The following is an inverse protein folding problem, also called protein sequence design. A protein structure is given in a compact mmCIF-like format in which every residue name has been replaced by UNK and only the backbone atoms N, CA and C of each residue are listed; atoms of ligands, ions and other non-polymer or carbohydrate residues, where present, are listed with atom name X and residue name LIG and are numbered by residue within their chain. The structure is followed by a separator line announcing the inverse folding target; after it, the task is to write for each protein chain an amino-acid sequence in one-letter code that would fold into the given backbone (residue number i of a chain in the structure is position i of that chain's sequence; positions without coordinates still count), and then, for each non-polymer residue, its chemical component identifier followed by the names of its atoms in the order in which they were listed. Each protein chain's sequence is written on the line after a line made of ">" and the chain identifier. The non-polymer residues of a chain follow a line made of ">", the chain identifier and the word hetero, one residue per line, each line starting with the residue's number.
data_IF_221700552169
#
_entry.id   IF_221700552169
#
_cell.length_a   1.000
_cell.length_b   1.000
_cell.length_c   1.000
_cell.angle_alpha   90.00
_cell.angle_beta   90.00
_cell.angle_gamma   90.00
#
_symmetry.space_group_name_H-M   'P 1'
#
loop_
_entity.id
_entity.type
_entity.pdbx_description
1 polymer ?
#
# COMPACT_ATOMS: atom_id res chain seq x y z
N UNK A 1 -11.65 17.82 3.70
CA UNK A 1 -12.19 16.14 2.49
C UNK A 1 -10.76 15.28 2.40
N UNK A 2 -10.57 14.31 2.81
CA UNK A 2 -9.37 13.72 2.55
C UNK A 2 -9.36 12.21 1.88
N UNK A 3 -8.54 12.16 0.72
CA UNK A 3 -8.56 11.25 -0.02
C UNK A 3 -7.49 10.53 0.11
N UNK A 4 -7.48 9.13 0.27
CA UNK A 4 -6.54 7.72 0.39
C UNK A 4 -5.92 7.55 -0.66
N UNK A 5 -4.75 7.73 -1.03
CA UNK A 5 -4.59 6.73 -2.48
C UNK A 5 -3.79 5.60 -1.87
N UNK A 6 -4.04 3.93 -2.13
CA UNK A 6 -3.53 3.03 -1.70
C UNK A 6 -2.28 2.83 -2.85
N UNK A 7 -1.36 3.37 -2.67
CA UNK A 7 -0.28 2.55 -3.22
C UNK A 7 0.71 1.77 -3.26
N UNK A 8 0.05 0.56 -3.88
CA UNK A 8 0.51 -0.59 -4.18
C UNK A 8 1.71 -1.12 -5.30
N UNK A 9 2.73 -1.66 -5.21
CA UNK A 9 3.73 -1.92 -6.24
C UNK A 9 3.59 -2.17 -7.56
N UNK A 10 2.64 -2.89 -8.13
CA UNK A 10 2.37 -3.18 -9.55
C UNK A 10 1.52 -2.07 -9.98
N UNK A 11 0.50 -0.94 -9.27
CA UNK A 11 -0.11 -0.51 -10.20
C UNK A 11 -0.36 1.09 -9.23
N UNK A 12 0.53 1.34 -8.58
CA UNK A 12 0.42 2.80 -8.56
C UNK A 12 0.12 3.44 -9.20
N UNK A 13 0.91 3.55 -10.33
CA UNK A 13 0.83 4.89 -11.06
C UNK A 13 -0.70 5.23 -11.85
N UNK A 14 -1.30 3.89 -12.03
CA UNK A 14 -2.81 3.98 -12.34
C UNK A 14 -3.73 5.13 -11.22
N UNK A 15 -3.47 4.49 -10.03
CA UNK A 15 -4.31 4.84 -8.91
C UNK A 15 -3.84 6.12 -8.89
N UNK A 16 -2.35 6.72 -8.88
CA UNK A 16 -2.28 8.34 -8.38
C UNK A 16 -2.21 9.58 -9.75
N UNK A 17 -2.21 8.60 -11.26
CA UNK A 17 -3.30 9.43 -12.30
C UNK A 17 -4.52 9.42 -12.14
N UNK A 18 -5.50 8.78 -11.32
CA UNK A 18 -7.01 8.83 -11.21
C UNK A 18 -6.84 10.16 -9.85
N UNK A 19 -5.82 10.16 -9.31
CA UNK A 19 -5.91 11.17 -8.00
C UNK A 19 -5.93 12.68 -7.84
N UNK A 20 -5.12 12.81 -9.94
CA UNK A 20 -5.28 13.90 -9.31
C UNK A 20 -6.39 15.17 -10.18
N UNK A 21 -7.33 14.41 -10.74
CA UNK A 21 -8.62 14.63 -10.44
C UNK A 21 -9.28 15.35 -9.09
N UNK A 22 -8.72 15.01 -8.41
CA UNK A 22 -9.01 15.19 -6.82
C UNK A 22 -7.48 16.25 -6.25
N UNK A 23 -7.02 16.76 -7.02
CA UNK A 23 -6.04 17.73 -6.54
C UNK A 23 -6.62 18.80 -5.89
N UNK A 24 -7.28 19.39 -5.53
CA UNK A 24 -7.48 20.56 -4.35
C UNK A 24 -8.14 20.18 -3.15
N UNK A 25 -7.95 18.76 -2.55
CA UNK A 25 -8.40 17.76 -1.81
C UNK A 25 -7.18 17.42 -1.00
N UNK A 26 -7.59 17.11 0.57
CA UNK A 26 -5.93 16.61 1.10
C UNK A 26 -5.75 15.43 0.54
N UNK A 27 -4.39 15.32 -0.12
CA UNK A 27 -4.40 14.02 -0.22
C UNK A 27 -2.89 13.03 0.14
N UNK A 28 -3.33 11.76 0.80
CA UNK A 28 -2.49 10.89 1.51
C UNK A 28 -2.40 10.03 0.58
N UNK A 29 -0.95 9.29 0.10
CA UNK A 29 -0.38 8.48 -0.55
C UNK A 29 -0.17 7.40 0.56
N UNK A 30 -0.71 6.44 0.54
CA UNK A 30 -0.51 5.62 1.25
C UNK A 30 0.17 4.06 1.08
N UNK A 31 1.47 4.05 1.79
CA UNK A 31 1.87 2.18 1.39
C UNK A 31 1.76 1.64 2.40
N UNK A 32 1.77 -0.08 2.23
CA UNK A 32 1.50 -0.51 3.81
C UNK A 32 2.40 -1.76 2.94
N UNK A 33 3.81 -2.23 3.68
CA UNK A 33 4.72 -3.67 3.48
C UNK A 33 3.94 -3.99 4.70
N UNK A 34 4.60 -5.61 4.00
CA UNK A 34 3.12 -6.37 4.63
C UNK A 34 4.34 -6.78 5.70
N UNK A 35 4.04 -7.26 7.26
CA UNK A 35 4.84 -7.71 8.31
C UNK A 35 5.71 -9.04 8.42
N UNK A 36 4.95 -10.15 7.93
CA UNK A 36 5.19 -11.21 7.38
C UNK A 36 6.23 -11.37 7.01
N UNK A 37 7.02 -10.74 6.18
CA UNK A 37 8.26 -11.05 5.55
C UNK A 37 9.16 -11.10 6.31
N UNK A 38 9.68 -9.87 7.17
CA UNK A 38 10.40 -9.70 8.58
C UNK A 38 10.48 -11.06 9.77
N UNK A 39 9.09 -11.09 10.11
CA UNK A 39 9.14 -11.47 10.97
C UNK A 39 8.98 -12.96 10.60
N UNK A 40 9.16 -13.64 10.03
CA UNK A 40 9.50 -15.04 9.37
C UNK A 40 11.07 -15.09 9.31
N UNK A 41 11.82 -13.86 8.68
CA UNK A 41 13.42 -14.12 8.64
C UNK A 41 13.59 -14.25 9.91
N UNK A 42 13.17 -12.88 10.95
CA UNK A 42 13.40 -12.69 12.05
C UNK A 42 13.81 -14.24 12.78
N UNK A 43 12.20 -15.10 12.93
CA UNK A 43 12.32 -16.36 13.59
C UNK A 43 13.37 -17.33 12.92
N UNK A 44 13.26 -17.67 11.57
CA UNK A 44 14.25 -18.80 11.05
C UNK A 44 15.47 -18.43 11.25
N UNK A 45 16.25 -16.94 11.36
CA UNK A 45 17.44 -16.57 11.83
C UNK A 45 17.85 -16.84 12.99
N UNK A 46 17.05 -16.39 14.16
CA UNK A 46 17.33 -16.47 15.65
C UNK A 46 17.64 -17.81 15.91
N UNK A 47 16.67 -18.56 15.01
CA UNK A 47 16.74 -20.63 15.37
C UNK A 47 17.92 -20.85 14.95
N UNK A 48 19.05 -20.30 14.26
CA UNK A 48 20.29 -20.85 13.70
C UNK A 48 21.40 -19.86 14.48
N UNK A 49 21.17 -18.66 14.51
CA UNK A 49 22.33 -17.74 14.96
C UNK A 49 21.81 -17.17 16.00
N UNK A 50 21.03 -17.14 16.71
CA UNK A 50 20.48 -16.87 17.73
C UNK A 50 20.98 -15.23 18.21
N UNK A 51 21.78 -14.49 17.94
CA UNK A 51 22.55 -13.54 18.77
C UNK A 51 23.01 -12.65 18.55
N UNK A 52 23.36 -12.14 16.90
CA UNK A 52 23.97 -11.18 16.17
C UNK A 52 23.05 -10.19 15.82
N UNK A 53 22.06 -9.11 16.14
CA UNK A 53 20.91 -8.09 15.67
C UNK A 53 21.91 -7.99 14.73
N UNK A 54 23.01 -7.43 14.13
CA UNK A 54 23.66 -6.75 13.07
C UNK A 54 23.64 -7.79 11.94
N UNK A 55 23.30 -8.57 11.66
CA UNK A 55 23.85 -9.82 11.18
C UNK A 55 22.10 -10.91 11.12
N UNK A 56 20.73 -10.32 11.48
CA UNK A 56 19.63 -11.13 11.29
C UNK A 56 18.98 -10.57 10.19
N UNK A 57 18.92 -11.35 9.18
CA UNK A 57 17.88 -10.72 7.83
C UNK A 57 16.99 -10.56 7.68
N UNK A 58 16.17 -10.41 9.06
CA UNK A 58 14.54 -10.11 9.51
C UNK A 58 14.81 -8.33 9.39
N UNK A 59 15.81 -8.28 10.42
CA UNK A 59 16.35 -6.51 10.23
C UNK A 59 16.89 -6.08 8.86
N UNK A 60 17.64 -6.80 7.80
CA UNK A 60 17.96 -6.41 6.62
C UNK A 60 16.59 -6.08 6.00
N UNK A 61 15.92 -7.20 6.28
CA UNK A 61 14.56 -6.93 5.34
C UNK A 61 13.29 -5.67 5.77
N UNK A 62 13.48 -5.80 6.74
CA UNK A 62 13.03 -4.34 7.32
C UNK A 62 13.39 -3.37 6.62
N UNK A 63 14.74 -2.88 7.13
CA UNK A 63 15.29 -1.74 6.35
C UNK A 63 15.31 -1.61 4.39
N UNK A 64 15.15 -2.81 4.18
CA UNK A 64 15.24 -2.79 2.76
C UNK A 64 13.24 -2.56 2.40
N UNK A 65 12.67 -3.01 3.25
CA UNK A 65 11.29 -2.66 3.00
C UNK A 65 11.17 -1.26 3.43
N UNK A 66 11.32 -0.62 4.36
CA UNK A 66 11.26 0.92 4.65
C UNK A 66 11.78 1.81 3.40
N UNK A 67 12.94 1.50 3.00
CA UNK A 67 13.75 2.04 1.58
C UNK A 67 12.89 2.04 0.31
N UNK A 68 12.50 0.97 0.57
CA UNK A 68 11.39 0.28 -0.65
C UNK A 68 10.23 1.23 -0.69
N UNK A 69 9.52 1.40 0.65
CA UNK A 69 8.22 1.96 0.81
C UNK A 69 8.85 4.11 0.37
N UNK A 70 9.54 3.61 1.16
CA UNK A 70 10.10 5.44 0.75
C UNK A 70 10.56 5.66 -0.63
N UNK A 71 10.95 5.29 -1.66
CA UNK A 71 11.27 5.12 -2.83
C UNK A 71 9.99 5.19 -3.52
N UNK A 72 9.07 4.44 -3.16
CA UNK A 72 7.97 4.50 -4.22
C UNK A 72 6.84 5.46 -3.86
N UNK A 73 6.91 5.98 -2.55
CA UNK A 73 5.89 7.19 -2.35
C UNK A 73 6.65 8.33 -2.95
N UNK A 74 7.79 8.31 -2.82
CA UNK A 74 8.61 9.61 -3.46
C UNK A 74 7.94 9.98 -4.81
N UNK A 75 8.34 8.19 -5.65
CA UNK A 75 8.16 8.23 -6.93
C UNK A 75 6.98 8.59 -7.32
N UNK A 76 5.66 8.20 -6.47
CA UNK A 76 4.45 8.83 -6.45
C UNK A 76 3.74 10.09 -5.93
N UNK A 77 4.71 10.35 -5.30
CA UNK A 77 4.47 11.97 -5.21
C UNK A 77 5.03 12.89 -6.10
N UNK A 78 6.34 12.44 -6.70
CA UNK A 78 6.78 13.25 -8.17
C UNK A 78 5.51 12.84 -9.09
N UNK A 79 5.18 11.81 -9.40
CA UNK A 79 4.07 11.56 -10.93
C UNK A 79 2.82 12.53 -10.53
N UNK A 80 2.44 12.82 -8.83
CA UNK A 80 1.31 13.32 -8.69
C UNK A 80 1.38 14.83 -9.31
N UNK A 81 2.49 15.22 -8.72
CA UNK A 81 2.69 16.94 -8.92
C UNK A 81 1.76 17.67 -8.92
N UNK A 82 0.78 17.16 -8.06
CA UNK A 82 0.16 18.34 -6.68
C UNK A 82 0.63 17.95 -5.38
N UNK A 83 0.38 18.94 -4.53
CA UNK A 83 0.75 18.92 -2.86
C UNK A 83 -0.02 17.63 -2.07
N UNK A 84 0.92 17.00 -1.88
CA UNK A 84 0.45 15.53 -0.67
C UNK A 84 0.86 15.50 0.51
N UNK A 85 0.62 14.47 1.61
CA UNK A 85 1.49 14.01 2.58
C UNK A 85 1.76 12.33 1.87
N UNK A 86 2.27 11.48 2.82
CA UNK A 86 2.77 10.35 2.41
C UNK A 86 2.80 9.44 3.62
N UNK A 87 2.53 8.60 3.75
CA UNK A 87 2.06 7.54 4.93
C UNK A 87 2.72 5.99 4.08
N UNK A 88 3.52 5.67 5.16
CA UNK A 88 4.03 4.20 4.97
C UNK A 88 3.75 3.31 6.51
N UNK A 89 3.31 2.52 6.21
CA UNK A 89 3.01 1.34 7.16
C UNK A 89 3.32 0.07 7.04
N UNK A 90 3.61 -0.74 8.34
CA UNK A 90 3.81 -2.08 8.58
C UNK A 90 3.33 -2.83 9.18
N UNK A 91 2.21 -3.99 8.22
CA UNK A 91 1.36 -4.65 9.13
C UNK A 91 0.62 -5.54 8.20
N UNK A 92 -0.48 -5.82 8.56
CA UNK A 92 -1.19 -6.68 7.31
C UNK A 92 -1.81 -6.01 6.37
N UNK A 93 -1.50 -6.03 5.35
CA UNK A 93 -2.08 -4.91 4.18
C UNK A 93 -3.51 -4.28 4.36
N UNK A 94 -4.17 -5.75 3.94
CA UNK A 94 -5.80 -5.15 3.96
C UNK A 94 -6.50 -4.38 5.13
N UNK A 95 -5.76 -4.91 6.45
CA UNK A 95 -6.47 -4.31 7.71
C UNK A 95 -5.61 -3.07 8.24
N UNK A 96 -4.66 -2.53 7.15
CA UNK A 96 -3.77 -1.22 7.47
C UNK A 96 -4.22 -0.16 6.54
N UNK A 97 -4.52 -0.76 4.95
CA UNK A 97 -5.57 0.28 4.27
C UNK A 97 -7.05 0.72 4.58
N UNK A 98 -7.72 -0.82 5.30
CA UNK A 98 -8.67 0.00 5.84
C UNK A 98 -8.84 0.51 7.20
N UNK A 99 -8.20 0.45 8.19
CA UNK A 99 -7.60 1.44 9.22
C UNK A 99 -7.56 2.68 8.86
N UNK A 100 -6.35 3.21 7.42
CA UNK A 100 -6.36 4.20 7.12
C UNK A 100 -7.44 4.89 6.68
N UNK A 101 -8.15 4.18 6.04
CA UNK A 101 -9.61 4.86 4.87
C UNK A 101 -10.49 5.02 6.40
N UNK A 102 -10.21 4.87 7.56
CA UNK A 102 -11.58 5.16 8.46
C UNK A 102 -12.23 6.72 8.51
N UNK A 103 -11.47 7.51 8.07
CA UNK A 103 -11.43 8.61 8.43
C UNK A 103 -11.42 9.49 6.96
N UNK A 104 -11.07 8.89 5.67
CA UNK A 104 -11.21 9.41 4.67
C UNK A 104 -12.47 9.78 4.02
N UNK A 105 -12.89 10.23 3.06
CA UNK A 105 -13.89 10.70 2.34
C UNK A 105 -13.34 9.93 0.97
N UNK A 106 -13.03 9.60 0.63
CA UNK A 106 -12.77 8.68 -0.56
C UNK A 106 -11.28 7.72 -0.51
N UNK A 107 -11.46 6.78 -1.02
CA UNK A 107 -10.42 5.60 -0.97
C UNK A 107 -9.80 5.00 -2.52
N UNK A 108 -8.73 5.48 -3.05
CA UNK A 108 -8.63 5.18 -4.45
C UNK A 108 -7.96 3.82 -4.59
N UNK A 109 -8.05 3.11 -5.25
CA UNK A 109 -7.43 1.66 -5.37
C UNK A 109 -7.40 1.37 -6.73
N UNK A 110 -6.52 0.20 -7.26
CA UNK A 110 -6.60 -0.61 -8.29
C UNK A 110 -7.07 -1.58 -8.08
N UNK A 111 -7.56 -2.43 -9.07
CA UNK A 111 -8.20 -3.91 -9.57
C UNK A 111 -6.42 -4.43 -10.04
N UNK A 112 -6.50 -5.16 -9.30
CA UNK A 112 -5.07 -5.89 -9.31
C UNK A 112 -4.88 -7.51 -9.57
N UNK A 113 -6.08 -8.10 -9.27
CA UNK A 113 -6.06 -9.65 -9.84
C UNK A 113 -6.16 -9.86 -11.48
N UNK A 114 -6.85 -10.54 -11.95
CA UNK A 114 -7.36 -10.82 -13.31
C UNK A 114 -8.36 -10.15 -14.41
N UNK A 115 -7.22 -9.15 -14.91
CA UNK A 115 -7.74 -7.96 -15.17
C UNK A 115 -7.94 -8.16 -17.03
N UNK A 116 -7.60 -9.38 -17.35
CA UNK A 116 -8.28 -9.67 -18.54
C UNK A 116 -10.07 -9.58 -19.16
N UNK A 117 -10.58 -9.65 -17.98
CA UNK A 117 -12.09 -9.77 -17.95
C UNK A 117 -12.98 -8.89 -16.99
N UNK A 118 -13.78 -8.48 -17.05
CA UNK A 118 -14.45 -8.09 -15.93
C UNK A 118 -15.14 -8.82 -15.05
N UNK A 119 -15.39 -8.50 -13.82
CA UNK A 119 -15.82 -9.23 -12.84
C UNK A 119 -14.64 -9.51 -11.63
N UNK A 120 -15.15 -10.69 -10.37
CA UNK A 120 -15.08 -10.49 -9.50
C UNK A 120 -12.94 -11.38 -9.38
N UNK A 121 -12.92 -11.68 -10.54
CA UNK A 121 -11.25 -11.83 -10.71
C UNK A 121 -10.75 -10.81 -10.43
N UNK A 122 -10.69 -9.68 -11.42
CA UNK A 122 -10.00 -8.73 -11.06
C UNK A 122 -9.73 -8.16 -10.14
N UNK A 123 -10.21 -8.22 -8.41
CA UNK A 123 -9.83 -8.31 -7.40
C UNK A 123 -9.39 -9.58 -6.64
N UNK A 124 -7.69 -8.73 -6.41
CA UNK A 124 -7.19 -10.03 -5.56
C UNK A 124 -7.43 -9.95 -4.15
N UNK A 125 -7.03 -10.79 -3.03
CA UNK A 125 -7.95 -11.19 -1.88
C UNK A 125 -7.75 -9.81 -1.20
N UNK A 126 -6.25 -9.40 -1.17
CA UNK A 126 -6.28 -7.99 -0.01
C UNK A 126 -7.38 -6.85 -0.30
N UNK A 127 -7.19 -6.71 -2.10
CA UNK A 127 -8.20 -5.60 -2.45
C UNK A 127 -9.59 -5.76 -2.21
N UNK A 128 -10.52 -7.18 -2.39
CA UNK A 128 -11.47 -7.71 -2.09
C UNK A 128 -11.79 -7.62 -0.79
N UNK A 129 -10.90 -7.65 0.56
CA UNK A 129 -10.93 -7.36 1.60
C UNK A 129 -11.08 -6.03 2.14
N UNK A 130 -10.62 -5.52 1.26
CA UNK A 130 -10.63 -3.45 1.18
C UNK A 130 -11.55 -3.10 1.03
N UNK A 131 -12.31 -3.43 -0.21
CA UNK A 131 -13.95 -3.06 -1.50
C UNK A 131 -14.67 -3.38 0.24
N UNK A 132 -14.36 -4.53 0.46
CA UNK A 132 -15.51 -4.89 1.44
C UNK A 132 -15.90 -4.36 2.72
N UNK A 133 -14.62 -4.15 3.31
CA UNK A 133 -14.43 -3.40 4.84
C UNK A 133 -14.41 -2.22 4.81
N UNK A 134 -13.95 -0.79 3.50
CA UNK A 134 -13.98 -0.10 3.75
C UNK A 134 -14.89 0.78 4.37
N UNK A 135 -14.87 1.43 4.99
CA UNK A 135 -16.21 2.41 5.60
C UNK A 135 -16.83 3.82 5.01
N UNK A 136 -15.84 4.20 3.65
CA UNK A 136 -16.24 5.11 2.91
C UNK A 136 -16.03 5.07 1.41
N UNK A 137 -16.66 5.73 0.78
CA UNK A 137 -16.39 5.51 -0.65
C UNK A 137 -15.27 4.99 -1.48
N UNK A 138 -15.16 4.10 -2.05
CA UNK A 138 -14.19 3.71 -2.87
C UNK A 138 -14.35 4.00 -4.55
N UNK A 139 -12.99 4.71 -5.00
CA UNK A 139 -12.72 4.76 -6.75
C UNK A 139 -11.85 3.46 -6.44
N UNK A 140 -12.33 2.48 -7.52
CA UNK A 140 -11.49 1.47 -8.04
C UNK A 140 -11.04 1.73 -9.55
N UNK A 141 -9.76 1.64 -9.52
CA UNK A 141 -9.48 2.00 -10.70
C UNK A 141 -8.74 0.46 -11.87
N UNK A 142 -9.44 1.08 -12.83
CA UNK A 142 -8.69 -0.28 -13.97
C UNK A 142 -7.74 0.29 -14.34
N UNK A 143 -6.73 -1.27 -14.47
CA UNK A 143 -5.57 -0.28 -14.98
C UNK A 143 -5.26 -0.71 -16.58
N UNK A 144 -4.34 0.35 -16.87
CA UNK A 144 -4.02 0.55 -18.15
C UNK A 144 -2.56 -0.19 -18.47
#
# INVERSE_FOLDING_TARGET
>A
MTVVVWVADDTWQDCVDAARAFGGEELLLLHVSDHDVPGAAHGAFAGLFGRHPSRDPGARLDGLAADHASRLLEAAADRLGVPCTTSARVGRVEHEVVAAAREASLLILCRDGDVSHAGPRSLGPATRFVVDHATCPVLLVWPT
#
